data_IF_089414297469
#
_entry.id   IF_089414297469
#
_cell.length_a   1.000
_cell.length_b   1.000
_cell.length_c   1.000
_cell.angle_alpha   90.00
_cell.angle_beta   90.00
_cell.angle_gamma   90.00
#
_symmetry.space_group_name_H-M   'P 1'
#
loop_
_entity.id
_entity.type
_entity.pdbx_description
1 polymer ?
#
# COMPACT_ATOMS: atom_id res chain seq x y z
N UNK A 1 13.34 -0.72 14.66
CA UNK A 1 13.67 -0.46 13.30
C UNK A 1 14.61 1.17 13.16
N UNK A 2 15.30 1.17 12.03
CA UNK A 2 15.98 2.53 12.19
C UNK A 2 16.43 2.42 10.60
N UNK A 3 15.85 3.61 9.92
CA UNK A 3 16.15 3.99 8.31
C UNK A 3 16.97 4.83 7.93
N UNK A 4 17.48 5.64 7.35
CA UNK A 4 17.77 6.94 6.92
C UNK A 4 18.31 6.70 5.23
N UNK A 5 18.37 8.08 4.81
CA UNK A 5 18.59 8.06 3.22
C UNK A 5 19.09 9.66 3.26
N UNK A 6 19.43 9.90 1.78
CA UNK A 6 20.17 11.28 1.64
C UNK A 6 19.74 11.43 -0.09
N UNK A 7 19.55 12.31 -0.29
CA UNK A 7 19.25 12.91 -1.84
C UNK A 7 19.84 14.26 -2.02
N UNK A 8 19.91 14.96 -3.30
CA UNK A 8 20.83 16.55 -2.97
C UNK A 8 19.40 17.09 -2.96
N UNK A 9 18.17 16.62 -2.73
CA UNK A 9 17.05 18.09 -1.74
C UNK A 9 16.78 17.54 -0.42
N UNK A 10 16.84 16.34 0.13
CA UNK A 10 16.25 16.48 0.92
C UNK A 10 17.25 14.68 1.87
N UNK A 11 17.36 15.10 2.90
CA UNK A 11 17.49 13.87 3.69
C UNK A 11 16.56 13.06 5.17
N UNK A 12 16.67 12.09 5.60
CA UNK A 12 15.69 11.82 6.26
C UNK A 12 16.66 10.69 7.37
N UNK A 13 16.25 10.55 8.60
CA UNK A 13 16.92 9.64 9.59
C UNK A 13 15.61 9.25 11.02
N UNK A 14 15.55 7.89 10.83
CA UNK A 14 13.85 7.78 11.20
C UNK A 14 14.17 7.05 12.29
N UNK A 15 13.91 6.70 13.61
CA UNK A 15 13.73 5.75 14.40
C UNK A 15 12.01 5.05 14.36
N UNK A 16 12.22 3.80 14.23
CA UNK A 16 10.65 2.68 14.24
C UNK A 16 10.40 2.11 15.47
N UNK A 17 9.48 2.76 16.30
CA UNK A 17 8.79 1.51 17.25
C UNK A 17 7.76 0.94 17.12
N UNK A 18 7.76 -0.46 16.60
CA UNK A 18 6.45 -1.26 16.10
C UNK A 18 5.00 -0.82 17.50
N UNK A 19 3.93 -0.51 17.23
CA UNK A 19 3.09 0.08 17.84
C UNK A 19 1.88 -0.90 17.13
N UNK A 20 1.74 -1.83 16.00
CA UNK A 20 1.13 -3.08 15.99
C UNK A 20 1.59 -4.42 15.93
N UNK A 21 1.20 -5.28 16.38
CA UNK A 21 1.84 -6.79 15.87
C UNK A 21 1.43 -6.49 13.89
N UNK A 22 2.30 -7.44 13.67
CA UNK A 22 2.71 -8.35 12.58
C UNK A 22 1.52 -8.33 11.72
N UNK A 23 1.56 -8.01 10.21
CA UNK A 23 0.47 -8.93 9.71
C UNK A 23 0.88 -9.65 8.66
N UNK A 24 0.14 -10.73 8.71
CA UNK A 24 0.87 -12.14 7.67
C UNK A 24 0.20 -12.22 6.25
N UNK A 25 0.62 -11.17 5.54
CA UNK A 25 -0.30 -11.21 4.37
C UNK A 25 -1.24 -12.96 3.12
N UNK A 26 -2.03 -12.72 3.22
CA UNK A 26 -2.57 -13.92 3.04
C UNK A 26 -3.19 -15.06 4.11
N UNK A 27 -2.69 -14.61 4.88
CA UNK A 27 -3.31 -15.11 6.52
C UNK A 27 -2.25 -16.24 6.98
N UNK A 28 -1.17 -16.52 6.35
CA UNK A 28 -0.07 -17.21 6.33
C UNK A 28 0.96 -16.57 6.42
N UNK A 29 1.72 -15.47 5.59
CA UNK A 29 2.84 -14.68 5.49
C UNK A 29 3.30 -15.26 3.70
N UNK A 30 2.54 -16.10 3.00
CA UNK A 30 2.92 -16.40 1.76
C UNK A 30 1.89 -16.70 1.04
N UNK A 31 2.20 -15.45 -0.71
CA UNK A 31 1.26 -15.03 -1.39
C UNK A 31 1.89 -15.87 -2.79
N UNK A 32 1.32 -16.42 -3.40
CA UNK A 32 1.35 -16.59 -4.87
C UNK A 32 1.21 -15.31 -5.71
N UNK A 33 2.75 -15.11 -5.69
CA UNK A 33 3.04 -13.39 -6.20
C UNK A 33 3.70 -13.57 -7.67
N UNK A 34 3.00 -13.50 -8.80
CA UNK A 34 3.20 -13.76 -10.43
C UNK A 34 3.05 -15.18 -11.17
N UNK A 35 3.68 -14.81 -12.36
CA UNK A 35 3.25 -16.34 -12.93
C UNK A 35 3.73 -17.46 -12.40
N UNK A 36 3.59 -18.82 -12.39
CA UNK A 36 4.03 -20.05 -12.83
C UNK A 36 3.91 -20.33 -10.81
N UNK A 37 2.87 -19.63 -10.36
CA UNK A 37 2.47 -20.23 -8.68
C UNK A 37 3.96 -19.76 -8.02
N UNK A 38 4.38 -18.37 -8.50
CA UNK A 38 5.98 -18.02 -7.79
C UNK A 38 5.23 -17.95 -6.16
N UNK A 39 6.28 -18.11 -5.81
CA UNK A 39 5.33 -18.01 -4.47
C UNK A 39 6.47 -16.28 -3.20
N UNK A 40 5.63 -15.70 -2.85
CA UNK A 40 6.61 -14.85 -1.85
C UNK A 40 6.03 -14.77 -0.26
N UNK A 41 6.63 -14.97 0.27
CA UNK A 41 6.49 -14.57 1.72
C UNK A 41 6.41 -13.01 1.47
N UNK A 42 5.48 -12.54 2.74
CA UNK A 42 5.15 -11.30 2.56
C UNK A 42 4.33 -10.98 4.19
N UNK A 43 5.04 -9.99 5.06
CA UNK A 43 4.13 -9.93 5.92
C UNK A 43 4.71 -8.44 6.77
N UNK A 44 4.02 -7.62 6.84
CA UNK A 44 4.48 -6.04 7.39
C UNK A 44 4.42 -5.63 8.66
N UNK A 45 4.56 -4.73 9.56
CA UNK A 45 4.02 -4.21 10.61
C UNK A 45 3.07 -2.85 10.45
N UNK A 46 2.08 -2.88 10.47
CA UNK A 46 1.03 -1.97 9.72
C UNK A 46 1.26 -0.60 10.51
N UNK A 47 1.75 -0.26 11.58
CA UNK A 47 2.11 0.80 12.40
C UNK A 47 3.65 0.76 13.40
N UNK A 48 4.12 1.81 12.77
CA UNK A 48 5.52 2.04 13.69
C UNK A 48 5.24 3.39 14.09
N UNK A 49 5.12 3.96 15.35
CA UNK A 49 5.48 5.16 16.26
C UNK A 49 6.88 5.36 15.42
N UNK A 50 6.88 6.12 14.63
CA UNK A 50 8.10 7.06 13.74
C UNK A 50 8.70 8.51 14.26
N UNK A 51 9.52 8.42 14.57
CA UNK A 51 10.51 9.81 15.01
C UNK A 51 11.74 10.28 14.29
N UNK A 52 12.13 11.27 14.46
CA UNK A 52 13.78 11.43 14.55
C UNK A 52 13.90 12.43 13.39
N UNK A 53 14.52 12.74 12.42
CA UNK A 53 14.84 14.19 11.20
C UNK A 53 14.73 14.13 10.42
N UNK A 54 13.53 14.91 9.56
CA UNK A 54 13.69 14.83 8.24
C UNK A 54 14.22 16.55 7.44
N UNK A 55 15.59 16.30 6.96
CA UNK A 55 15.85 17.54 6.50
C UNK A 55 15.12 17.66 4.98
N UNK A 56 14.79 19.06 4.63
CA UNK A 56 14.11 19.61 3.00
C UNK A 56 15.13 20.45 3.07
N UNK A 57 16.02 20.61 1.97
CA UNK A 57 17.08 21.42 1.64
C UNK A 57 17.81 21.99 3.03
N UNK A 58 17.67 23.15 3.28
CA UNK A 58 18.82 23.27 4.88
C UNK A 58 17.96 23.45 5.82
N UNK A 59 16.41 22.90 6.07
CA UNK A 59 15.79 22.94 7.17
C UNK A 59 15.54 21.76 7.84
N UNK A 60 15.98 21.65 8.84
CA UNK A 60 15.68 20.12 9.99
C UNK A 60 14.46 20.00 10.76
N UNK A 61 13.17 19.29 9.96
CA UNK A 61 12.16 18.83 10.79
C UNK A 61 12.07 17.84 11.79
N UNK A 62 11.88 18.58 12.97
CA UNK A 62 11.84 17.11 13.81
C UNK A 62 10.12 16.25 13.76
N UNK A 63 10.52 15.10 13.37
CA UNK A 63 9.51 14.32 13.72
C UNK A 63 8.20 14.03 14.83
N UNK A 64 7.19 14.48 15.26
CA UNK A 64 6.45 14.31 16.04
C UNK A 64 6.09 12.78 15.99
N UNK A 65 6.78 12.02 17.26
CA UNK A 65 6.41 10.55 17.37
C UNK A 65 4.57 9.91 17.39
N UNK A 66 3.80 11.43 17.98
CA UNK A 66 2.22 11.16 18.44
C UNK A 66 1.47 11.46 17.12
N UNK A 67 2.01 11.80 15.50
CA UNK A 67 1.47 12.38 15.28
C UNK A 67 1.97 11.40 13.89
N UNK A 68 3.10 10.84 13.88
CA UNK A 68 3.49 10.21 12.69
C UNK A 68 3.12 9.05 13.51
N UNK A 69 3.19 8.14 11.68
CA UNK A 69 2.97 6.19 11.56
C UNK A 69 3.92 5.91 10.74
N UNK A 70 4.46 5.17 10.34
CA UNK A 70 4.98 3.80 9.06
C UNK A 70 4.34 2.44 8.98
N UNK A 71 4.22 1.96 8.33
CA UNK A 71 4.05 0.73 7.78
C UNK A 71 5.15 0.51 6.82
N UNK A 72 5.31 -0.85 7.63
CA UNK A 72 6.96 -1.37 6.88
C UNK A 72 6.29 -2.88 6.32
N UNK A 73 6.65 -3.47 5.14
CA UNK A 73 6.65 -4.65 4.19
C UNK A 73 7.62 -5.17 4.28
N UNK A 74 8.05 -6.26 4.64
CA UNK A 74 9.11 -7.16 4.37
C UNK A 74 8.65 -8.41 3.39
N UNK A 75 8.87 -8.42 1.97
CA UNK A 75 8.36 -9.23 1.05
C UNK A 75 9.62 -10.24 0.26
N UNK A 76 9.90 -11.38 0.45
CA UNK A 76 10.69 -12.23 -0.35
C UNK A 76 10.20 -13.33 -1.25
N UNK A 77 10.77 -13.28 -2.50
CA UNK A 77 10.39 -14.61 -3.68
C UNK A 77 10.75 -14.27 -4.13
N UNK A 78 10.59 -15.24 -5.69
CA UNK A 78 11.19 -15.25 -6.79
C UNK A 78 9.84 -14.75 -7.74
N UNK A 79 10.38 -13.61 -8.97
CA UNK A 79 9.63 -13.21 -9.63
C UNK A 79 8.21 -11.78 -8.87
N UNK A 80 7.41 -11.62 -9.79
CA UNK A 80 6.34 -10.58 -9.82
C UNK A 80 5.53 -10.27 -10.65
N UNK A 81 4.33 -10.54 -10.16
CA UNK A 81 3.29 -10.10 -11.52
C UNK A 81 3.42 -9.07 -12.46
N UNK A 82 3.28 -9.19 -13.63
CA UNK A 82 3.41 -7.61 -14.29
C UNK A 82 3.02 -6.74 -14.02
N UNK A 83 1.47 -6.01 -13.12
CA UNK A 83 1.12 -5.45 -12.61
C UNK A 83 0.61 -5.93 -11.21
N UNK A 84 0.28 -4.94 -10.58
CA UNK A 84 -0.42 -5.14 -9.79
C UNK A 84 -0.76 -3.30 -8.89
N UNK A 85 -1.30 -3.64 -8.06
CA UNK A 85 -2.31 -2.27 -6.81
C UNK A 85 -2.20 -2.76 -5.53
N UNK A 86 -1.82 -2.33 -4.80
CA UNK A 86 -1.65 -2.85 -3.49
C UNK A 86 -2.39 -1.30 -2.79
N UNK A 87 -2.61 -1.37 -1.78
CA UNK A 87 -3.50 -0.84 -0.44
C UNK A 87 -3.08 -0.73 0.92
N UNK A 88 -2.38 0.07 1.82
CA UNK A 88 -2.09 -0.21 2.90
C UNK A 88 -3.35 0.65 3.38
N UNK A 89 -4.19 0.48 4.31
CA UNK A 89 -5.66 1.40 4.93
C UNK A 89 -5.45 1.19 6.66
N UNK A 90 -5.62 2.68 7.27
CA UNK A 90 -5.86 2.63 8.63
C UNK A 90 -7.47 3.18 8.95
N UNK A 91 -7.78 2.54 9.49
CA UNK A 91 -9.00 3.54 10.39
C UNK A 91 -8.99 4.21 11.52
N UNK A 92 -8.94 5.70 11.48
CA UNK A 92 -9.44 6.20 12.77
C UNK A 92 -9.73 5.75 14.21
N UNK A 93 -9.67 6.45 15.07
CA UNK A 93 -9.54 5.51 16.41
C UNK A 93 -10.26 4.09 16.50
N UNK A 94 -9.47 3.39 15.64
CA UNK A 94 -9.72 2.09 15.47
C UNK A 94 -8.33 1.30 15.37
N UNK A 95 -8.20 0.18 15.59
CA UNK A 95 -6.80 -0.98 15.87
C UNK A 95 -6.86 -1.70 14.15
N UNK A 96 -8.01 -1.34 13.84
CA UNK A 96 -8.41 -2.30 12.41
C UNK A 96 -7.49 -1.58 11.12
N UNK A 97 -6.33 -2.35 10.86
CA UNK A 97 -5.33 -1.84 9.57
C UNK A 97 -5.28 -3.13 8.96
N UNK A 98 -5.48 -2.54 7.23
CA UNK A 98 -5.72 -3.74 6.41
C UNK A 98 -4.78 -3.10 4.96
N UNK A 99 -4.09 -4.57 4.57
CA UNK A 99 -2.98 -4.44 3.40
C UNK A 99 -4.22 -5.25 2.25
N UNK A 100 -4.34 -5.32 1.34
CA UNK A 100 -5.09 -5.57 0.30
C UNK A 100 -4.33 -5.40 -1.17
N UNK A 101 -4.53 -6.39 -1.44
CA UNK A 101 -3.98 -6.65 -2.60
C UNK A 101 -4.63 -7.00 -4.27
N UNK A 102 -4.30 -6.04 -5.41
CA UNK A 102 -4.87 -6.82 -6.62
C UNK A 102 -3.79 -7.22 -7.57
N UNK A 103 -3.96 -8.82 -8.25
CA UNK A 103 -2.56 -8.54 -9.10
C UNK A 103 -3.49 -9.75 -9.78
N UNK A 104 -2.90 -9.84 -11.41
CA UNK A 104 -3.11 -11.13 -11.62
C UNK A 104 -2.30 -12.21 -12.26
N UNK A 105 -2.26 -13.40 -11.74
CA UNK A 105 -1.34 -14.99 -11.53
C UNK A 105 -0.70 -14.91 -12.60
N UNK A 106 -1.78 -15.14 -13.90
CA UNK A 106 -1.88 -15.59 -15.44
C UNK A 106 -2.60 -14.65 -15.99
N UNK A 107 -1.86 -14.48 -17.40
CA UNK A 107 -3.00 -13.42 -18.81
C UNK A 107 -4.02 -14.03 -18.78
N UNK A 108 -4.76 -14.47 -18.01
CA UNK A 108 -6.48 -14.86 -18.03
C UNK A 108 -6.83 -14.28 -17.00
N UNK A 109 -8.46 -13.50 -17.45
CA UNK A 109 -9.25 -12.84 -16.14
C UNK A 109 -9.78 -13.69 -15.05
N UNK A 110 -9.71 -14.54 -15.42
CA UNK A 110 -10.07 -15.89 -14.38
C UNK A 110 -8.95 -16.08 -13.42
N UNK A 111 -7.56 -15.67 -13.38
CA UNK A 111 -6.92 -16.14 -12.64
C UNK A 111 -6.24 -14.81 -12.25
N UNK A 112 -6.93 -14.12 -11.07
CA UNK A 112 -6.65 -12.47 -10.56
C UNK A 112 -6.66 -13.72 -8.75
N UNK A 113 -5.56 -12.55 -8.41
CA UNK A 113 -5.52 -12.65 -6.44
C UNK A 113 -6.15 -11.38 -6.37
N UNK A 114 -7.06 -11.43 -6.04
CA UNK A 114 -8.20 -9.82 -4.82
C UNK A 114 -8.40 -10.76 -3.62
N UNK A 115 -7.08 -10.15 -2.76
CA UNK A 115 -7.82 -9.97 -1.44
C UNK A 115 -6.87 -9.13 0.00
N UNK A 116 -8.06 -9.05 0.97
CA UNK A 116 -7.71 -8.01 2.15
C UNK A 116 -7.32 -8.69 3.29
N UNK A 117 -6.10 -8.82 3.68
CA UNK A 117 -5.58 -8.82 5.46
C UNK A 117 -5.79 -7.98 5.92
N UNK A 118 -6.42 -8.12 6.89
CA UNK A 118 -6.95 -7.46 7.83
C UNK A 118 -6.66 -7.61 8.80
N UNK A 119 -6.12 -6.99 9.71
CA UNK A 119 -5.21 -6.95 11.11
C UNK A 119 -6.49 -6.57 12.14
N UNK A 120 -7.00 -7.12 13.35
CA UNK A 120 -8.66 -6.89 13.81
C UNK A 120 -7.55 -6.47 15.51
N UNK A 121 -6.89 -5.36 15.47
CA UNK A 121 -6.31 -5.30 16.73
C UNK A 121 -5.10 -6.10 17.05
N UNK A 122 -4.87 -6.34 18.69
CA UNK A 122 -3.99 -7.58 18.70
C UNK A 122 -4.00 -9.33 18.67
N UNK A 123 -5.42 -9.63 18.29
CA UNK A 123 -5.79 -10.64 18.29
C UNK A 123 -5.95 -11.81 17.38
N UNK A 124 -6.64 -11.23 16.35
CA UNK A 124 -6.59 -12.08 15.35
C UNK A 124 -6.30 -11.01 13.96
N UNK A 125 -6.24 -12.51 12.79
CA UNK A 125 -6.24 -11.59 11.11
C UNK A 125 -7.96 -11.91 10.69
N UNK A 126 -7.66 -11.03 9.76
CA UNK A 126 -8.84 -11.69 8.68
C UNK A 126 -8.71 -11.44 7.71
N UNK A 127 -8.86 -12.78 6.37
CA UNK A 127 -8.77 -12.65 4.77
C UNK A 127 -10.08 -12.64 3.97
N UNK A 128 -10.12 -11.04 3.27
CA UNK A 128 -11.58 -11.07 2.72
C UNK A 128 -11.55 -10.85 1.46
N UNK A 129 -12.36 -11.48 0.82
CA UNK A 129 -12.26 -11.56 -1.00
C UNK A 129 -13.28 -10.40 -1.26
N UNK A 130 -12.73 -9.66 -2.48
CA UNK A 130 -13.04 -8.32 -3.16
C UNK A 130 -13.19 -8.07 -4.21
N UNK A 131 -13.83 -7.55 -5.02
CA UNK A 131 -13.84 -7.12 -6.48
C UNK A 131 -13.34 -5.25 -6.23
N UNK A 132 -12.41 -5.34 -7.10
CA UNK A 132 -11.25 -3.57 -7.24
C UNK A 132 -11.96 -3.28 -8.49
N UNK A 133 -12.90 -2.22 -8.46
CA UNK A 133 -13.09 -1.43 -9.65
C UNK A 133 -12.72 0.20 -9.90
N UNK A 134 -11.71 0.34 -10.84
CA UNK A 134 -11.08 1.37 -10.56
C UNK A 134 -12.15 2.36 -11.65
N UNK A 135 -12.08 4.06 -11.13
CA UNK A 135 -12.99 4.81 -11.85
C UNK A 135 -11.91 5.44 -13.30
N UNK A 136 -12.36 4.77 -13.96
CA UNK A 136 -11.49 5.37 -15.32
C UNK A 136 -11.26 6.63 -15.53
N UNK A 137 -12.85 7.47 -15.23
CA UNK A 137 -13.38 8.81 -15.19
C UNK A 137 -12.24 9.76 -14.43
N UNK A 138 -11.31 9.33 -13.87
CA UNK A 138 -10.80 9.75 -12.51
C UNK A 138 -9.13 9.42 -12.38
N UNK A 139 -8.48 10.18 -13.81
CA UNK A 139 -7.13 9.45 -13.93
C UNK A 139 -5.96 10.72 -14.07
N UNK A 140 -4.99 10.06 -14.19
CA UNK A 140 -3.61 11.16 -13.99
C UNK A 140 -3.18 10.16 -14.89
N UNK A 141 -2.33 11.01 -15.71
CA UNK A 141 -1.34 10.62 -17.25
C UNK A 141 -0.10 11.25 -17.00
N UNK A 142 1.04 9.79 -16.14
CA UNK A 142 2.16 11.08 -15.89
C UNK A 142 3.03 11.73 -17.44
N UNK A 143 3.51 12.64 -17.10
CA UNK A 143 4.53 13.78 -18.04
C UNK A 143 5.66 12.63 -17.94
N UNK A 144 6.18 11.91 -17.36
CA UNK A 144 7.33 11.14 -17.41
C UNK A 144 7.47 9.80 -17.75
N UNK A 145 6.56 9.24 -17.58
CA UNK A 145 6.14 8.14 -17.92
C UNK A 145 5.19 7.87 -18.67
N UNK A 146 4.67 8.86 -19.25
CA UNK A 146 3.63 8.81 -19.99
C UNK A 146 2.60 7.48 -19.83
N UNK A 147 2.47 7.34 -18.59
CA UNK A 147 1.53 5.93 -17.74
C UNK A 147 0.02 6.72 -17.37
N UNK A 148 -0.91 6.17 -17.48
CA UNK A 148 -2.10 6.64 -17.24
C UNK A 148 -3.03 6.05 -15.82
N UNK A 149 -2.51 6.69 -14.81
CA UNK A 149 -3.22 5.93 -13.27
C UNK A 149 -4.95 6.36 -13.46
N UNK A 150 -5.37 5.42 -12.73
CA UNK A 150 -6.62 5.68 -12.18
C UNK A 150 -6.36 6.59 -10.40
N UNK A 151 -7.21 7.42 -10.33
CA UNK A 151 -7.17 7.66 -9.26
C UNK A 151 -8.27 7.65 -7.58
N UNK A 152 -8.93 7.17 -8.17
CA UNK A 152 -9.63 6.44 -7.68
C UNK A 152 -10.44 5.02 -8.08
N UNK A 153 -10.66 4.34 -6.61
CA UNK A 153 -11.34 2.56 -6.69
C UNK A 153 -12.21 2.72 -5.61
N UNK A 154 -13.12 1.93 -6.34
CA UNK A 154 -14.40 0.99 -5.51
C UNK A 154 -13.79 -0.70 -5.08
N UNK A 155 -14.06 -1.00 -3.66
CA UNK A 155 -13.82 -1.96 -3.65
C UNK A 155 -14.95 -2.43 -2.53
N UNK A 156 -15.32 -3.86 -3.29
CA UNK A 156 -16.15 -4.20 -2.87
C UNK A 156 -16.08 -5.50 -2.30
N UNK A 157 -16.52 -5.57 -0.83
CA UNK A 157 -16.07 -7.01 -0.25
C UNK A 157 -16.79 -7.56 0.12
N UNK A 158 -16.95 -9.06 0.06
CA UNK A 158 -17.60 -10.45 0.06
C UNK A 158 -18.57 -10.32 0.88
N UNK A 159 -18.43 -9.81 2.14
CA UNK A 159 -18.76 -9.79 3.55
C UNK A 159 -19.78 -8.91 3.30
N UNK A 160 -20.16 -7.92 1.99
CA UNK A 160 -21.11 -6.55 2.09
C UNK A 160 -20.70 -5.50 2.32
N UNK A 161 -19.71 -5.04 3.06
CA UNK A 161 -18.45 -3.65 3.08
C UNK A 161 -18.03 -3.75 1.61
N UNK A 162 -17.86 -1.98 1.77
CA UNK A 162 -17.41 -1.55 0.59
C UNK A 162 -16.20 -0.23 0.78
N UNK A 163 -15.32 -0.17 0.35
CA UNK A 163 -14.49 0.99 0.61
C UNK A 163 -14.40 2.15 -1.32
N UNK A 164 -14.26 3.20 -0.68
CA UNK A 164 -13.99 3.93 -1.71
C UNK A 164 -12.31 4.63 -1.46
N UNK A 165 -11.81 4.42 -2.25
CA UNK A 165 -10.23 4.86 -1.91
C UNK A 165 -9.94 5.66 -3.08
N UNK A 166 -9.47 6.69 -2.51
CA UNK A 166 -9.18 7.86 -3.80
C UNK A 166 -8.18 8.56 -3.48
N UNK A 167 -6.88 8.51 -4.18
CA UNK A 167 -5.91 9.34 -4.17
C UNK A 167 -5.85 10.98 -4.00
N UNK A 168 -5.02 11.27 -2.97
CA UNK A 168 -5.14 12.66 -2.67
C UNK A 168 -5.09 13.74 -3.43
N UNK A 169 -3.77 13.35 -4.27
CA UNK A 169 -3.10 14.36 -5.16
C UNK A 169 -2.71 13.12 -6.48
N UNK A 170 -2.51 14.10 -7.77
CA UNK A 170 -2.44 13.37 -8.89
C UNK A 170 -0.88 13.02 -9.18
N UNK A 171 -0.16 13.50 -8.68
CA UNK A 171 1.45 13.77 -8.70
C UNK A 171 2.19 13.09 -7.72
N UNK A 172 1.72 11.92 -7.86
CA UNK A 172 2.43 10.70 -6.65
C UNK A 172 3.31 9.40 -6.73
N UNK A 173 3.43 10.03 -8.48
CA UNK A 173 4.90 9.24 -9.42
C UNK A 173 6.39 9.34 -8.65
N UNK A 174 6.90 8.37 -8.25
CA UNK A 174 8.20 7.90 -8.28
C UNK A 174 9.12 7.28 -9.41
N UNK A 175 9.13 8.39 -10.44
CA UNK A 175 9.69 8.25 -11.56
C UNK A 175 10.90 7.40 -11.44
N UNK A 176 11.65 6.12 -12.00
CA UNK A 176 12.87 5.96 -12.48
C UNK A 176 13.18 5.62 -13.51
N UNK A 177 14.24 6.17 -13.93
CA UNK A 177 14.68 6.41 -15.59
C UNK A 177 15.66 5.46 -16.47
N UNK A 178 15.82 4.38 -15.29
CA UNK A 178 17.47 3.22 -15.37
C UNK A 178 16.09 2.06 -15.71
N UNK A 179 15.27 1.67 -14.90
CA UNK A 179 14.27 0.56 -15.22
C UNK A 179 12.84 0.86 -15.43
N UNK A 180 12.32 0.64 -16.04
CA UNK A 180 10.45 0.56 -15.91
C UNK A 180 9.72 0.09 -14.54
N UNK A 181 10.80 -0.93 -14.20
CA UNK A 181 10.21 -1.57 -13.41
C UNK A 181 10.50 -0.48 -11.86
N UNK A 182 11.80 0.39 -12.05
CA UNK A 182 11.39 1.37 -11.12
C UNK A 182 10.85 3.08 -11.14
N UNK A 183 9.52 2.70 -12.16
CA UNK A 183 8.12 3.60 -12.07
C UNK A 183 7.28 2.80 -11.35
N UNK A 184 6.73 3.65 -10.28
CA UNK A 184 6.32 3.24 -9.13
C UNK A 184 5.05 4.83 -8.89
N UNK A 185 3.71 4.50 -9.04
CA UNK A 185 2.61 5.07 -8.43
C UNK A 185 2.80 4.77 -6.72
N UNK A 186 2.85 5.68 -5.70
CA UNK A 186 3.22 5.44 -4.58
C UNK A 186 2.39 6.82 -3.77
N UNK A 187 0.80 6.70 -3.64
CA UNK A 187 0.36 8.12 -3.77
C UNK A 187 -0.55 7.98 -1.90
N UNK A 188 -0.21 8.69 -1.17
CA UNK A 188 -0.95 8.95 -0.16
C UNK A 188 -3.03 8.88 -0.54
N UNK A 189 -3.43 8.10 0.06
CA UNK A 189 -4.74 8.12 -0.20
C UNK A 189 -5.76 8.56 1.22
N UNK A 190 -7.10 8.92 0.68
CA UNK A 190 -8.19 8.94 1.63
C UNK A 190 -9.07 8.18 1.16
N UNK A 191 -10.15 7.52 1.93
CA UNK A 191 -10.76 6.12 2.65
C UNK A 191 -12.52 6.34 3.10
N UNK A 192 -13.21 5.89 2.09
CA UNK A 192 -15.01 6.25 2.67
C UNK A 192 -15.69 4.54 2.42
N UNK A 193 -16.11 4.89 3.86
CA UNK A 193 -17.26 3.69 3.15
C UNK A 193 -17.68 2.94 4.13
N UNK A 194 -18.31 2.02 3.84
CA UNK A 194 -18.34 0.91 5.44
C UNK A 194 -17.14 -0.50 4.92
N UNK A 195 -16.88 -0.65 6.25
CA UNK A 195 -15.57 -1.60 6.58
C UNK A 195 -15.59 -1.66 7.93
N UNK A 196 -15.95 -3.23 8.21
CA UNK A 196 -16.09 -3.69 9.64
C UNK A 196 -15.91 -2.46 10.95
N UNK A 197 -17.45 -2.06 10.59
CA UNK A 197 -18.08 -0.74 11.00
C UNK A 197 -17.53 0.47 11.19
N UNK A 198 -16.14 0.58 10.58
CA UNK A 198 -15.36 1.94 10.22
C UNK A 198 -15.94 2.78 8.56
N UNK A 199 -15.82 4.04 8.64
CA UNK A 199 -16.43 4.96 7.75
C UNK A 199 -15.75 5.54 6.77
N UNK A 200 -14.79 6.26 7.79
CA UNK A 200 -13.64 6.78 7.09
C UNK A 200 -11.94 6.42 7.32
N UNK A 201 -11.27 6.35 6.84
CA UNK A 201 -10.01 6.10 6.57
C UNK A 201 -8.59 6.85 5.69
N UNK A 202 -7.54 6.06 6.28
CA UNK A 202 -6.49 6.93 5.00
C UNK A 202 -5.31 5.85 4.89
N UNK A 203 -4.67 5.91 4.03
CA UNK A 203 -3.07 5.35 4.11
C UNK A 203 -2.57 5.57 2.18
N UNK A 204 -2.04 4.88 1.74
CA UNK A 204 -1.56 4.24 0.66
C UNK A 204 -1.81 3.60 -0.47
N UNK A 205 -2.12 4.10 -1.45
CA UNK A 205 -2.11 2.96 -2.97
C UNK A 205 -1.00 3.30 -3.85
N UNK A 206 -0.27 1.97 -3.79
CA UNK A 206 1.20 1.71 -4.84
C UNK A 206 0.00 0.78 -6.23
N UNK A 207 1.06 1.42 -7.17
CA UNK A 207 0.42 0.61 -8.77
C UNK A 207 1.46 0.63 -9.12
N UNK A 208 1.95 -0.45 -9.67
CA UNK A 208 3.43 -1.05 -10.17
C UNK A 208 2.33 -1.57 -12.00
N UNK A 209 3.50 -1.09 -12.83
CA UNK A 209 3.44 -1.78 -14.03
C UNK A 209 4.52 -2.41 -14.70
N UNK A 210 5.05 -3.44 -14.92
CA UNK A 210 6.44 -3.98 -15.42
C UNK A 210 5.72 -4.38 -16.70
N UNK A 211 6.77 -4.05 -17.91
CA UNK A 211 6.67 -4.36 -19.06
C UNK A 211 7.75 -5.31 -19.65
#
# INVERSE_FOLDING_TARGET
MYTFGSSANYSYNFGLEASSKVLLNGGGGAITFGSGYANSTEWAIPACKTGGTLTLEDEILQIDPAKSLTWYDHQKGFGAPRNWTWFELHFPGSSIKASIWAYDLLASPSAEARFATVRLGQDSHSLLAYELTPDMNDVWKSPNSNITYPLKWKLDFENGDYLWVKSIRPDQEIYGSRQIGDTVYAGFATVSGRFLGQRIGFGVVEMITLY
#
